data_IF_266490351259
#
_entry.id   IF_266490351259
#
_cell.length_a   1.000
_cell.length_b   1.000
_cell.length_c   1.000
_cell.angle_alpha   90.00
_cell.angle_beta   90.00
_cell.angle_gamma   90.00
#
_symmetry.space_group_name_H-M   'P 1'
#
loop_
_entity.id
_entity.type
_entity.pdbx_description
1 polymer ?
#
# COMPACT_ATOMS: atom_id res chain seq x y z
N UNK A 1 20.36 -4.96 -33.50
CA UNK A 1 20.03 -4.66 -32.33
C UNK A 1 19.21 -5.05 -31.57
N UNK A 2 19.08 -6.08 -30.38
CA UNK A 2 18.29 -6.62 -29.71
C UNK A 2 18.04 -5.10 -28.76
N UNK A 3 16.57 -5.02 -28.94
CA UNK A 3 15.77 -3.89 -27.91
C UNK A 3 15.40 -4.26 -26.60
N UNK A 4 16.41 -4.26 -25.42
CA UNK A 4 16.02 -4.54 -24.25
C UNK A 4 14.56 -3.67 -23.52
N UNK A 5 13.88 -4.30 -22.98
CA UNK A 5 12.72 -3.77 -22.32
C UNK A 5 12.97 -3.26 -20.70
N UNK A 6 14.01 -4.42 -19.99
CA UNK A 6 14.29 -4.24 -18.97
C UNK A 6 15.43 -3.18 -18.39
N UNK A 7 16.42 -3.01 -19.35
CA UNK A 7 17.31 -1.59 -19.40
C UNK A 7 16.78 -0.35 -19.71
N UNK A 8 15.42 -0.51 -20.58
CA UNK A 8 14.27 0.79 -20.72
C UNK A 8 13.84 1.26 -19.16
N UNK A 9 13.07 0.32 -19.06
CA UNK A 9 12.16 0.52 -17.72
C UNK A 9 13.37 0.97 -16.65
N UNK A 10 14.74 0.01 -16.10
CA UNK A 10 15.86 0.72 -15.36
C UNK A 10 16.39 2.17 -15.46
N UNK A 11 16.19 2.46 -16.52
CA UNK A 11 16.55 3.74 -17.38
C UNK A 11 15.60 5.09 -17.23
N UNK A 12 14.28 4.35 -17.43
CA UNK A 12 12.88 5.11 -17.00
C UNK A 12 13.08 5.09 -15.53
N UNK A 13 13.25 4.15 -14.40
CA UNK A 13 12.94 4.57 -12.71
C UNK A 13 14.11 5.37 -12.16
N UNK A 14 14.98 5.38 -13.04
CA UNK A 14 16.38 6.36 -12.71
C UNK A 14 16.09 8.26 -13.00
N UNK A 15 15.70 7.83 -14.23
CA UNK A 15 15.27 9.59 -14.47
C UNK A 15 14.21 9.78 -13.78
N UNK A 16 12.97 8.90 -13.25
CA UNK A 16 12.57 9.75 -12.65
C UNK A 16 12.53 10.28 -11.26
N UNK A 17 13.44 9.85 -10.82
CA UNK A 17 14.25 9.98 -9.47
C UNK A 17 14.67 11.76 -9.66
N UNK A 18 15.01 11.74 -10.34
CA UNK A 18 15.65 13.40 -10.78
C UNK A 18 14.51 14.16 -11.34
N UNK A 19 13.18 14.38 -11.11
CA UNK A 19 11.81 14.67 -11.84
C UNK A 19 11.04 14.74 -10.21
N UNK A 20 10.64 16.04 -10.22
CA UNK A 20 10.02 16.32 -9.05
C UNK A 20 8.41 15.74 -8.83
N UNK A 21 8.36 15.70 -7.87
CA UNK A 21 6.71 14.87 -7.94
C UNK A 21 5.73 15.82 -8.52
N UNK A 22 5.67 16.75 -8.27
CA UNK A 22 5.25 18.03 -9.49
C UNK A 22 5.43 18.08 -10.42
N UNK A 23 6.86 17.89 -11.73
CA UNK A 23 6.53 17.70 -12.58
C UNK A 23 6.05 16.52 -13.83
N UNK A 24 6.22 15.47 -12.68
CA UNK A 24 5.49 14.01 -12.87
C UNK A 24 3.98 13.94 -13.13
N UNK A 25 3.23 15.05 -11.59
CA UNK A 25 1.79 15.04 -11.60
C UNK A 25 1.42 15.64 -13.15
N UNK A 26 2.06 17.25 -13.58
CA UNK A 26 2.08 17.67 -14.70
C UNK A 26 1.87 16.96 -15.74
N UNK A 27 3.10 16.51 -16.04
CA UNK A 27 3.41 15.11 -17.02
C UNK A 27 2.55 14.20 -17.77
N UNK A 28 1.85 13.28 -16.29
CA UNK A 28 0.60 12.91 -15.90
C UNK A 28 -0.72 13.12 -16.38
N UNK A 29 -1.09 14.04 -16.32
CA UNK A 29 -2.43 15.28 -16.66
C UNK A 29 -2.41 15.22 -17.87
N UNK A 30 -1.48 16.18 -18.46
CA UNK A 30 -1.03 15.89 -19.62
C UNK A 30 -1.21 14.63 -20.91
N UNK A 31 -0.46 13.98 -20.39
CA UNK A 31 -0.62 12.07 -21.01
C UNK A 31 -1.59 11.64 -20.99
N UNK A 32 -2.69 11.72 -19.55
CA UNK A 32 -3.57 11.42 -19.65
C UNK A 32 -4.99 11.61 -20.57
N UNK A 33 -5.13 12.79 -20.88
CA UNK A 33 -5.75 13.41 -21.74
C UNK A 33 -5.79 12.96 -23.36
N UNK A 34 -4.93 12.54 -23.65
CA UNK A 34 -4.94 12.29 -24.90
C UNK A 34 -5.02 10.24 -24.91
N UNK A 35 -4.73 9.67 -23.96
CA UNK A 35 -3.90 8.47 -23.82
C UNK A 35 -4.55 7.37 -22.70
N UNK A 36 -5.33 7.98 -21.82
CA UNK A 36 -6.36 7.39 -20.75
C UNK A 36 -6.92 8.44 -19.96
N UNK A 37 -8.05 8.99 -20.43
CA UNK A 37 -9.01 9.45 -19.98
C UNK A 37 -9.54 9.50 -18.69
N UNK A 38 -9.70 8.08 -18.89
CA UNK A 38 -10.14 7.51 -18.02
C UNK A 38 -9.81 7.45 -16.49
N UNK A 39 -8.37 7.99 -16.62
CA UNK A 39 -8.28 8.49 -14.98
C UNK A 39 -8.37 9.74 -14.95
N UNK A 40 -8.96 10.75 -15.26
CA UNK A 40 -9.07 11.99 -15.26
C UNK A 40 -9.44 13.05 -13.93
N UNK A 41 -10.27 11.91 -12.66
CA UNK A 41 -10.52 11.86 -11.30
C UNK A 41 -9.39 12.01 -10.81
N UNK A 42 -8.37 11.53 -10.90
CA UNK A 42 -6.68 11.71 -10.42
C UNK A 42 -6.26 12.69 -10.42
N UNK A 43 -6.71 13.87 -11.23
CA UNK A 43 -6.31 15.16 -11.32
C UNK A 43 -7.33 16.14 -10.55
N UNK A 44 -8.27 16.11 -9.68
CA UNK A 44 -9.13 16.58 -9.08
C UNK A 44 -8.39 17.49 -8.02
N UNK A 45 -7.72 16.45 -7.33
CA UNK A 45 -6.71 16.87 -6.48
C UNK A 45 -5.28 16.34 -6.77
N UNK A 46 -4.68 18.02 -7.12
CA UNK A 46 -3.17 17.82 -7.39
C UNK A 46 -2.23 17.55 -6.10
N UNK A 47 -2.81 18.19 -5.15
CA UNK A 47 -1.86 18.25 -4.26
C UNK A 47 -2.06 17.00 -3.26
N UNK A 48 -2.76 16.18 -3.52
CA UNK A 48 -2.92 15.14 -3.08
C UNK A 48 -1.89 14.11 -4.16
N UNK A 49 -2.37 14.02 -4.91
CA UNK A 49 -1.35 13.59 -6.08
C UNK A 49 0.55 13.73 -5.87
N UNK A 50 0.46 14.85 -5.92
CA UNK A 50 1.80 14.75 -5.93
C UNK A 50 2.53 14.53 -4.20
N UNK A 51 1.50 14.27 -3.12
CA UNK A 51 1.86 13.92 -2.11
C UNK A 51 2.05 11.90 -2.38
N UNK A 52 0.93 11.69 -3.02
CA UNK A 52 0.92 10.36 -3.41
C UNK A 52 2.02 9.92 -4.37
N UNK A 53 2.94 11.06 -5.29
CA UNK A 53 4.01 10.76 -5.93
C UNK A 53 5.44 10.77 -5.30
N UNK A 54 5.41 11.57 -4.20
CA UNK A 54 6.46 11.37 -3.73
C UNK A 54 6.41 10.48 -2.43
N UNK A 55 5.82 10.13 -2.12
CA UNK A 55 6.11 8.60 -1.03
C UNK A 55 6.92 7.96 -1.74
N UNK A 56 7.99 7.80 -0.15
CA UNK A 56 9.42 7.29 -0.36
C UNK A 56 10.21 7.38 -0.79
N UNK A 57 10.08 8.72 -1.56
CA UNK A 57 11.31 9.84 -2.66
C UNK A 57 12.41 9.88 -2.28
N UNK A 58 12.13 10.67 -0.65
CA UNK A 58 12.70 11.49 0.20
C UNK A 58 14.20 10.65 1.13
N UNK A 59 13.49 9.47 0.76
CA UNK A 59 14.55 8.25 1.78
C UNK A 59 16.16 8.17 1.40
N UNK A 60 16.79 7.73 2.20
CA UNK A 60 18.07 7.56 1.93
C UNK A 60 18.08 6.40 0.80
N UNK A 61 17.12 5.64 1.10
CA UNK A 61 16.55 4.66 -0.72
C UNK A 61 15.68 4.96 -1.19
N UNK A 62 15.96 6.10 -2.06
CA UNK A 62 14.52 6.03 -2.88
C UNK A 62 13.55 5.14 -3.57
N UNK A 63 12.19 5.05 -3.26
CA UNK A 63 11.50 4.05 -4.03
C UNK A 63 11.84 4.90 -5.44
N UNK A 64 12.07 2.71 -6.26
CA UNK A 64 12.05 2.86 -8.14
C UNK A 64 11.23 1.70 -8.28
N UNK A 65 10.04 1.97 -8.19
CA UNK A 65 9.03 1.85 -8.40
C UNK A 65 7.96 2.27 -9.58
N UNK A 66 8.50 3.64 -9.60
CA UNK A 66 7.66 4.29 -10.79
C UNK A 66 8.11 4.41 -12.40
N UNK A 67 7.32 3.76 -13.28
CA UNK A 67 8.16 3.68 -14.58
C UNK A 67 7.94 4.25 -15.81
N UNK A 68 6.76 4.02 -16.02
CA UNK A 68 6.11 4.80 -17.28
C UNK A 68 4.73 5.21 -16.71
N UNK A 69 4.00 5.67 -17.84
CA UNK A 69 3.39 6.70 -17.11
C UNK A 69 1.71 6.03 -16.34
N UNK A 70 1.28 4.83 -18.20
CA UNK A 70 0.10 4.05 -17.54
C UNK A 70 0.16 3.03 -16.42
N UNK A 71 1.44 2.81 -16.45
CA UNK A 71 2.04 1.70 -14.81
C UNK A 71 2.06 2.25 -13.70
N UNK A 72 2.28 3.94 -13.38
CA UNK A 72 2.13 4.97 -12.14
C UNK A 72 0.76 5.08 -12.29
N UNK A 73 -0.26 5.26 -13.31
CA UNK A 73 -1.37 5.53 -12.98
C UNK A 73 -2.85 4.25 -12.17
N UNK A 74 -1.91 3.10 -12.82
CA UNK A 74 -2.08 1.89 -12.40
C UNK A 74 -1.90 1.88 -10.95
N UNK A 75 -0.69 1.93 -10.56
CA UNK A 75 0.07 1.73 -9.24
C UNK A 75 -0.62 2.81 -8.23
N UNK A 76 -0.85 3.90 -8.36
CA UNK A 76 -1.15 4.69 -7.16
C UNK A 76 -3.10 4.83 -7.71
N UNK A 77 -3.57 3.74 -8.62
CA UNK A 77 -4.99 4.25 -8.33
C UNK A 77 -6.03 3.15 -6.94
N UNK A 78 -5.08 2.81 -6.21
CA UNK A 78 -5.23 2.11 -4.53
C UNK A 78 -5.87 3.78 -3.85
N UNK A 79 -5.59 4.46 -4.44
CA UNK A 79 -5.76 5.94 -3.49
C UNK A 79 -7.06 6.78 -3.86
N UNK A 80 -7.40 5.97 -4.62
CA UNK A 80 -8.77 6.65 -5.18
C UNK A 80 -9.92 5.14 -5.18
N UNK A 81 -11.28 5.95 -4.86
CA UNK A 81 -11.99 4.80 -4.63
C UNK A 81 -12.82 4.62 -6.02
N UNK A 82 -12.54 5.38 -6.76
CA UNK A 82 -13.40 4.92 -8.13
C UNK A 82 -12.69 3.67 -8.94
N UNK A 83 -11.43 3.52 -8.20
CA UNK A 83 -10.50 2.50 -8.94
C UNK A 83 -9.87 1.46 -8.12
N UNK A 84 -10.35 1.73 -6.76
CA UNK A 84 -9.65 0.86 -5.73
C UNK A 84 -10.22 -0.81 -5.95
N UNK A 85 -9.76 -2.00 -5.68
CA UNK A 85 -10.06 -3.28 -5.83
C UNK A 85 -8.78 -4.02 -5.46
N UNK A 86 -9.17 -5.06 -4.58
CA UNK A 86 -8.68 -5.82 -3.84
C UNK A 86 -8.35 -7.13 -5.32
N UNK A 87 -7.18 -7.24 -5.53
CA UNK A 87 -6.37 -7.66 -6.46
C UNK A 87 -5.55 -9.34 -6.14
N UNK A 88 -5.01 -8.54 -4.86
CA UNK A 88 -4.20 -10.29 -3.99
C UNK A 88 -4.98 -11.39 -3.14
N UNK A 89 -4.95 -12.24 -2.66
CA UNK A 89 -5.40 -13.31 -1.85
C UNK A 89 -4.85 -12.77 -0.52
N UNK A 90 -5.44 -13.07 0.68
CA UNK A 90 -5.31 -13.15 2.11
C UNK A 90 -4.62 -14.33 2.51
N UNK A 91 -3.44 -13.88 3.13
CA UNK A 91 -2.69 -15.34 3.28
C UNK A 91 -3.38 -16.24 3.77
N UNK A 92 -2.57 -17.64 3.53
CA UNK A 92 -3.33 -18.99 3.86
C UNK A 92 -3.45 -18.76 5.69
N UNK A 93 -2.62 -18.05 5.96
CA UNK A 93 -2.32 -18.39 7.60
C UNK A 93 -3.03 -17.39 8.61
N UNK A 94 -3.65 -16.40 7.86
CA UNK A 94 -4.44 -15.48 8.36
C UNK A 94 -5.61 -15.47 7.69
N UNK A 95 -5.97 -16.07 7.08
CA UNK A 95 -7.87 -16.33 6.52
C UNK A 95 -8.36 -16.78 7.08
N UNK A 96 -8.24 -17.54 8.37
CA UNK A 96 -9.07 -17.53 9.36
C UNK A 96 -9.95 -16.85 10.56
N UNK A 97 -8.77 -15.74 10.47
CA UNK A 97 -8.55 -14.68 11.76
C UNK A 97 -9.04 -13.33 10.46
N UNK A 98 -8.82 -13.31 9.52
CA UNK A 98 -9.18 -12.26 8.69
C UNK A 98 -10.03 -10.68 9.10
N UNK A 99 -11.04 -11.28 10.06
CA UNK A 99 -12.56 -10.24 10.28
C UNK A 99 -11.67 -9.78 11.68
N UNK A 100 -10.98 -10.93 12.63
CA UNK A 100 -10.60 -10.74 13.74
C UNK A 100 -9.83 -9.46 13.87
N UNK A 101 -8.45 -10.07 12.47
CA UNK A 101 -7.07 -9.11 12.94
C UNK A 101 -7.91 -7.08 12.66
N UNK A 102 -9.12 -7.58 11.30
CA UNK A 102 -9.31 -6.05 10.70
C UNK A 102 -10.09 -5.50 12.09
N UNK A 103 -10.95 -6.18 12.86
CA UNK A 103 -11.83 -5.69 14.07
C UNK A 103 -10.79 -5.26 15.20
N UNK A 104 -9.45 -6.28 15.11
CA UNK A 104 -8.85 -5.14 16.57
C UNK A 104 -7.64 -4.45 16.30
N UNK A 105 -7.61 -4.68 14.54
CA UNK A 105 -6.96 -2.86 13.95
C UNK A 105 -7.80 -1.91 14.47
N UNK A 106 -9.05 -1.83 13.98
CA UNK A 106 -10.12 -0.53 14.35
C UNK A 106 -9.75 -0.23 15.60
N UNK A 107 -9.94 -0.96 16.54
CA UNK A 107 -10.46 -0.77 17.99
C UNK A 107 -8.94 -0.17 18.49
N UNK A 108 -8.04 -0.40 17.86
CA UNK A 108 -6.54 0.17 18.55
C UNK A 108 -6.04 1.10 17.31
N UNK A 109 -6.45 1.31 16.08
CA UNK A 109 -6.04 2.89 15.22
C UNK A 109 -6.46 3.51 15.88
N UNK A 110 -5.50 4.76 15.99
CA UNK A 110 -4.90 5.98 15.87
C UNK A 110 -4.26 6.60 14.89
N UNK A 111 -4.91 6.85 13.98
CA UNK A 111 -4.33 7.94 12.78
C UNK A 111 -2.97 9.17 13.36
N UNK A 112 -2.78 9.52 14.42
CA UNK A 112 -1.79 10.14 15.33
C UNK A 112 -0.27 9.59 15.63
N UNK A 113 -1.11 8.41 15.70
CA UNK A 113 0.37 7.43 16.04
C UNK A 113 1.54 7.52 15.38
N UNK A 114 2.43 7.38 15.46
CA UNK A 114 4.08 7.46 15.03
C UNK A 114 4.13 5.73 14.23
N UNK A 115 4.77 6.06 13.25
CA UNK A 115 5.12 4.91 12.36
C UNK A 115 5.59 3.60 13.66
N UNK A 116 6.62 3.94 14.43
CA UNK A 116 6.87 2.62 15.41
C UNK A 116 5.83 2.02 16.53
N UNK A 117 4.79 3.56 17.28
CA UNK A 117 3.69 3.10 17.65
C UNK A 117 2.56 2.04 16.77
N UNK A 118 2.67 2.65 16.01
CA UNK A 118 1.45 1.97 14.87
C UNK A 118 1.97 0.54 14.74
N UNK A 119 3.65 0.26 14.21
CA UNK A 119 3.53 -0.85 13.76
C UNK A 119 3.62 -2.02 15.12
N UNK A 120 3.99 -1.48 16.37
CA UNK A 120 4.02 -1.92 17.84
C UNK A 120 2.35 -2.44 17.90
N UNK A 121 1.23 -1.82 17.61
CA UNK A 121 0.15 -2.04 17.75
C UNK A 121 -0.43 -3.42 17.01
N UNK A 122 0.64 -3.11 15.87
CA UNK A 122 0.21 -4.46 14.65
C UNK A 122 0.96 -6.06 15.36
N UNK A 123 1.97 -5.44 16.31
CA UNK A 123 2.94 -6.88 17.05
C UNK A 123 1.98 -7.36 17.76
N UNK A 124 1.19 -6.56 18.75
CA UNK A 124 0.29 -6.89 19.70
C UNK A 124 -1.09 -7.71 18.80
N UNK A 125 -1.56 -7.27 17.84
CA UNK A 125 -2.38 -7.90 17.54
C UNK A 125 -2.16 -9.53 17.44
N UNK A 126 -1.31 -9.20 16.25
CA UNK A 126 -0.33 -10.57 15.78
C UNK A 126 -0.28 -11.61 17.04
N UNK A 127 0.46 -10.75 18.52
CA UNK A 127 0.66 -12.05 19.67
C UNK A 127 -1.19 -12.30 20.00
N UNK A 128 -2.16 -11.67 20.45
CA UNK A 128 -3.10 -11.72 21.30
C UNK A 128 -4.04 -12.78 20.37
N UNK A 129 -4.14 -12.87 18.97
CA UNK A 129 -4.25 -14.09 18.06
C UNK A 129 -3.13 -15.14 17.88
N UNK A 130 -2.36 -15.22 18.56
CA UNK A 130 -1.70 -16.44 18.28
C UNK A 130 -0.71 -16.34 16.95
N UNK A 131 0.01 -15.47 16.38
CA UNK A 131 0.89 -15.32 15.82
C UNK A 131 2.10 -14.63 16.41
N UNK A 132 3.25 -15.31 16.07
CA UNK A 132 4.63 -14.76 16.13
C UNK A 132 4.66 -13.15 15.94
N UNK A 133 5.05 -12.73 17.19
CA UNK A 133 5.65 -10.85 16.60
C UNK A 133 7.06 -10.92 15.81
N UNK A 134 7.68 -11.55 15.71
CA UNK A 134 8.56 -11.87 14.89
C UNK A 134 8.55 -12.96 13.93
N UNK A 135 9.04 -12.65 12.13
CA UNK A 135 9.01 -14.27 10.99
C UNK A 135 9.98 -15.10 11.44
N UNK A 136 11.17 -15.01 12.32
CA UNK A 136 12.39 -15.76 12.69
C UNK A 136 11.74 -16.69 13.77
N UNK A 137 10.59 -16.20 14.57
CA UNK A 137 10.19 -17.16 15.32
C UNK A 137 9.61 -18.00 15.06
N UNK A 138 8.52 -17.59 14.42
CA UNK A 138 7.84 -18.39 13.24
C UNK A 138 8.76 -19.52 12.54
N UNK A 139 9.80 -18.98 12.10
CA UNK A 139 10.43 -20.05 11.08
C UNK A 139 11.41 -20.71 11.65
N UNK A 140 11.68 -20.79 13.26
CA UNK A 140 12.13 -21.68 14.01
C UNK A 140 11.26 -22.30 14.69
N UNK A 141 10.00 -22.18 15.19
CA UNK A 141 8.65 -23.19 15.83
C UNK A 141 7.30 -22.61 14.96
N UNK A 142 7.68 -23.55 13.81
CA UNK A 142 6.01 -23.06 13.17
C UNK A 142 4.80 -23.39 13.79
N UNK A 143 4.77 -24.79 14.68
CA UNK A 143 3.81 -25.64 14.68
C UNK A 143 3.75 -24.46 16.44
N UNK A 144 4.20 -23.65 16.77
CA UNK A 144 3.78 -23.14 18.07
C UNK A 144 3.07 -21.85 17.61
N UNK A 145 2.91 -21.53 16.38
CA UNK A 145 1.88 -20.09 16.26
C UNK A 145 1.20 -19.95 14.57
N UNK A 146 0.08 -20.10 14.42
CA UNK A 146 -0.69 -19.92 13.25
C UNK A 146 0.06 -19.27 12.17
N UNK A 147 0.70 -18.31 12.14
CA UNK A 147 1.75 -17.58 11.14
C UNK A 147 2.78 -16.56 11.82
N UNK A 148 3.10 -15.73 11.46
CA UNK A 148 3.63 -14.07 11.74
C UNK A 148 2.78 -12.88 11.47
N UNK A 149 3.91 -11.90 12.42
CA UNK A 149 3.44 -10.08 12.16
C UNK A 149 3.01 -10.21 10.92
N UNK A 150 3.90 -10.45 9.86
CA UNK A 150 3.52 -10.39 8.03
C UNK A 150 2.78 -10.65 7.64
N UNK A 151 2.20 -11.89 8.17
CA UNK A 151 0.97 -12.17 7.50
C UNK A 151 -0.70 -11.09 7.78
N UNK A 152 -0.24 -10.80 9.37
CA UNK A 152 -1.31 -9.83 10.15
C UNK A 152 -1.23 -9.06 9.44
N UNK A 153 -0.27 -7.87 8.98
CA UNK A 153 0.47 -6.76 8.01
C UNK A 153 -0.25 -6.69 6.69
N UNK A 154 -0.42 -7.94 6.40
CA UNK A 154 -0.79 -7.89 4.99
C UNK A 154 -2.56 -8.08 4.58
N UNK A 155 -2.90 -8.60 6.12
CA UNK A 155 -4.42 -8.51 5.43
C UNK A 155 -4.64 -7.32 5.98
N UNK A 156 -4.12 -6.25 7.07
CA UNK A 156 -4.38 -4.96 7.09
C UNK A 156 -3.91 -4.09 5.54
N UNK A 157 -3.25 -4.37 4.81
CA UNK A 157 -2.47 -3.88 3.90
C UNK A 157 -3.42 -3.63 2.38
N UNK A 158 -4.23 -5.44 2.45
CA UNK A 158 -4.89 -5.92 1.27
C UNK A 158 -6.32 -4.72 1.77
N UNK A 159 -6.32 -4.69 2.84
CA UNK A 159 -7.84 -4.27 3.18
C UNK A 159 -7.78 -2.54 2.86
N UNK A 160 -6.54 -2.08 2.71
CA UNK A 160 -6.18 -0.92 2.46
C UNK A 160 -5.67 -0.46 1.06
N UNK A 161 -4.93 -0.93 0.36
CA UNK A 161 -4.17 -1.22 -0.76
C UNK A 161 -4.84 -2.57 -1.91
N UNK A 162 -5.57 -3.28 -1.25
CA UNK A 162 -5.84 -4.15 -2.23
C UNK A 162 -4.55 -5.11 -2.89
N UNK A 163 -3.30 -4.74 -2.34
CA UNK A 163 -2.30 -5.70 -3.14
C UNK A 163 -1.35 -6.19 -1.55
N UNK A 164 -1.40 -7.29 -1.82
CA UNK A 164 0.35 -7.79 -0.66
C UNK A 164 1.08 -6.87 -0.88
N UNK A 165 2.07 -6.14 -1.64
CA UNK A 165 3.22 -5.49 -1.85
C UNK A 165 2.36 -4.08 -1.94
N UNK A 166 3.09 -3.02 -1.25
CA UNK A 166 2.88 -1.79 -1.84
C UNK A 166 4.13 -1.36 -0.84
N UNK A 167 4.34 0.50 -1.01
CA UNK A 167 5.27 1.32 -0.18
C UNK A 167 4.69 1.30 1.20
N UNK A 168 5.42 1.86 1.78
CA UNK A 168 5.27 2.10 3.50
C UNK A 168 3.59 2.11 4.07
N UNK A 169 2.73 1.27 4.69
CA UNK A 169 1.66 1.06 4.60
C UNK A 169 1.42 2.37 5.79
N UNK A 170 2.03 2.67 6.80
CA UNK A 170 1.74 3.52 7.57
C UNK A 170 1.90 4.92 6.88
N UNK A 171 2.80 5.14 6.21
CA UNK A 171 3.06 6.52 5.09
C UNK A 171 1.38 6.58 4.48
N UNK A 172 1.26 5.09 3.59
CA UNK A 172 0.35 4.95 2.70
C UNK A 172 -0.95 5.77 3.63
N UNK A 173 -1.51 5.27 4.70
CA UNK A 173 -2.45 6.04 5.80
C UNK A 173 -2.69 7.18 6.08
N UNK A 174 -1.49 7.79 6.39
CA UNK A 174 -1.55 9.16 6.46
C UNK A 174 -1.47 10.18 5.50
N UNK A 175 -1.09 9.86 4.26
CA UNK A 175 -1.86 10.30 2.67
C UNK A 175 -3.61 10.03 2.65
N UNK A 176 -3.50 8.81 2.62
CA UNK A 176 -5.91 8.37 2.96
C UNK A 176 -6.34 9.27 3.89
N UNK A 177 -5.47 9.69 4.75
CA UNK A 177 -6.47 10.18 6.29
C UNK A 177 -7.23 9.20 6.58
N UNK A 178 -7.81 9.72 7.75
CA UNK A 178 -8.51 8.57 8.57
C UNK A 178 -9.72 8.10 8.54
N UNK A 179 -10.67 9.16 7.51
CA UNK A 179 -11.75 8.24 7.49
C UNK A 179 -11.71 7.72 6.10
N UNK A 180 -11.10 7.88 5.19
CA UNK A 180 -10.82 6.61 4.26
C UNK A 180 -10.11 5.15 4.74
N UNK A 181 -9.45 5.30 5.66
CA UNK A 181 -8.88 3.87 6.33
C UNK A 181 -10.17 3.60 6.78
N UNK A 182 -10.62 4.39 7.98
CA UNK A 182 -11.19 3.17 8.23
C UNK A 182 -13.04 2.44 7.32
N UNK A 183 -13.15 3.32 6.53
CA UNK A 183 -13.71 3.26 5.79
C UNK A 183 -13.67 2.19 4.85
N UNK A 184 -12.48 2.23 4.44
CA UNK A 184 -12.26 0.26 3.69
C UNK A 184 -11.74 -0.84 4.75
N UNK A 185 -11.39 -0.64 5.87
CA UNK A 185 -11.25 -1.76 6.76
C UNK A 185 -12.76 -2.60 7.47
N UNK A 186 -13.87 -1.38 7.31
CA UNK A 186 -14.95 -1.78 7.78
C UNK A 186 -15.54 -2.57 6.48
N UNK A 187 -15.40 -1.77 5.36
CA UNK A 187 -15.94 -2.29 4.36
C UNK A 187 -15.49 -4.20 3.72
N UNK A 188 -14.25 -4.26 4.27
CA UNK A 188 -13.37 -5.77 3.80
C UNK A 188 -14.17 -6.78 4.67
N UNK A 189 -14.51 -6.06 6.61
CA UNK A 189 -14.97 -6.79 7.20
C UNK A 189 -16.24 -7.27 6.76
N UNK A 190 -17.15 -6.35 6.27
CA UNK A 190 -18.87 -6.23 5.80
C UNK A 190 -19.04 -7.41 4.88
N UNK A 191 -18.01 -7.51 3.97
CA UNK A 191 -17.75 -8.50 2.92
C UNK A 191 -17.74 -9.58 2.58
N UNK A 192 -17.27 -10.02 4.16
CA UNK A 192 -17.01 -11.10 4.66
C UNK A 192 -17.88 -12.13 5.75
N UNK A 193 -19.13 -11.03 6.12
CA UNK A 193 -20.33 -11.29 6.80
C UNK A 193 -21.41 -11.25 6.24
#
# INVERSE_FOLDING_TARGET
ALFDLDKLNDVSKEALLHISAYEIAEFLKDWSLEFAPEYSYIFDDMDLLVKILDLGRDEKKPRKDLVYARQIMEFISYFYNQSFKIIDEVPAEAEADKVKILEEYLSSYNHADTQEEWFNKIREIATNLGYAAKPKDYKKNPDDYKGHVGHVSTVIRLALVGRAQSPDVWAIQQIMGEDMVRARINRMIEQEK
#
